data_IF_459271692341
#
_entry.id   IF_459271692341
#
_cell.length_a   1.000
_cell.length_b   1.000
_cell.length_c   1.000
_cell.angle_alpha   90.00
_cell.angle_beta   90.00
_cell.angle_gamma   90.00
#
_symmetry.space_group_name_H-M   'P 1'
#
loop_
_entity.id
_entity.type
_entity.pdbx_description
1 polymer ?
#
# COMPACT_ATOMS: atom_id res chain seq x y z
N UNK A 1 1.35 -3.57 14.61
CA UNK A 1 1.63 -4.52 13.50
C UNK A 1 1.05 -3.48 12.58
N UNK A 2 2.91 -3.73 11.47
CA UNK A 2 2.31 -3.21 9.98
C UNK A 2 1.35 -3.95 9.27
N UNK A 3 0.90 -4.01 8.58
CA UNK A 3 0.22 -4.35 7.35
C UNK A 3 0.87 -4.94 6.65
N UNK A 4 0.27 -5.75 5.51
CA UNK A 4 0.72 -6.40 4.20
C UNK A 4 1.31 -5.33 3.66
N UNK A 5 0.76 -4.61 3.29
CA UNK A 5 0.71 -3.19 2.33
C UNK A 5 1.78 -2.51 2.33
N UNK A 6 1.87 -1.96 3.48
CA UNK A 6 2.90 -1.32 4.19
C UNK A 6 4.28 -2.03 3.73
N UNK A 7 3.80 -3.31 4.59
CA UNK A 7 5.44 -4.18 4.33
C UNK A 7 5.78 -4.26 2.60
N UNK A 8 5.12 -4.57 1.64
CA UNK A 8 5.05 -4.90 0.12
C UNK A 8 5.46 -3.39 -0.47
N UNK A 9 4.83 -2.38 0.17
CA UNK A 9 5.21 -0.86 -0.59
C UNK A 9 6.85 -0.51 -0.21
N UNK A 10 7.07 -1.02 1.51
CA UNK A 10 8.62 -1.28 2.11
C UNK A 10 9.35 -1.40 0.29
N UNK A 11 9.28 -2.78 0.57
CA UNK A 11 10.11 -3.88 -0.40
C UNK A 11 9.88 -3.17 -1.69
N UNK A 12 8.95 -2.95 -2.07
CA UNK A 12 8.50 -2.35 -3.81
C UNK A 12 9.80 -1.09 -4.34
N UNK A 13 9.44 -0.35 -2.74
CA UNK A 13 10.78 1.18 -3.38
C UNK A 13 11.98 0.92 -2.52
N UNK A 14 12.25 -0.37 -1.84
CA UNK A 14 13.61 -0.79 -1.66
C UNK A 14 14.59 -1.43 -3.34
N UNK A 15 13.75 -2.65 -3.53
CA UNK A 15 13.68 -3.09 -5.17
C UNK A 15 13.99 -2.00 -6.38
N UNK A 16 13.71 -1.45 -5.85
CA UNK A 16 13.89 0.00 -7.06
C UNK A 16 15.10 1.14 -6.41
N UNK A 17 15.50 0.74 -5.23
CA UNK A 17 16.79 1.60 -5.18
C UNK A 17 16.40 2.91 -4.86
N UNK A 18 15.09 2.89 -4.34
CA UNK A 18 15.16 4.26 -3.93
C UNK A 18 16.50 4.59 -2.56
N UNK A 19 16.42 5.94 -1.75
CA UNK A 19 16.93 6.17 -0.69
C UNK A 19 16.45 5.43 0.37
N UNK A 20 17.14 5.64 1.26
CA UNK A 20 16.65 5.17 2.89
C UNK A 20 15.55 6.41 3.53
N UNK A 21 15.91 7.61 3.21
CA UNK A 21 15.04 8.73 3.49
C UNK A 21 13.79 9.11 2.63
N UNK A 22 13.69 8.51 1.58
CA UNK A 22 12.82 8.29 0.39
C UNK A 22 11.70 7.78 0.99
N UNK A 23 12.26 6.44 0.85
CA UNK A 23 11.56 5.35 1.74
C UNK A 23 10.34 5.81 3.02
N UNK A 24 11.68 6.19 3.53
CA UNK A 24 10.92 6.42 5.41
C UNK A 24 9.96 7.61 5.40
N UNK A 25 10.48 8.75 3.79
CA UNK A 25 9.33 10.20 3.90
C UNK A 25 8.40 9.44 3.29
N UNK A 26 8.06 8.26 2.55
CA UNK A 26 6.81 7.83 1.48
C UNK A 26 6.15 6.23 2.75
N UNK A 27 7.05 6.03 3.49
CA UNK A 27 6.50 5.29 4.92
C UNK A 27 5.56 6.01 6.08
N UNK A 28 6.33 7.19 6.73
CA UNK A 28 5.22 8.17 6.91
C UNK A 28 3.91 8.18 6.87
N UNK A 29 3.36 8.13 5.44
CA UNK A 29 2.07 8.02 4.62
C UNK A 29 1.38 7.21 5.42
N UNK A 30 1.68 5.79 6.07
CA UNK A 30 1.37 4.99 6.49
C UNK A 30 1.04 5.05 7.78
N UNK A 31 1.79 5.72 9.22
CA UNK A 31 1.34 6.15 9.93
C UNK A 31 -0.17 6.21 10.75
N UNK A 32 -0.46 5.33 11.50
CA UNK A 32 -1.65 5.12 12.22
C UNK A 32 -2.27 3.69 11.40
N UNK A 33 -2.17 3.30 10.47
CA UNK A 33 -2.46 2.08 10.02
C UNK A 33 -2.06 1.07 10.33
N UNK A 34 -2.82 0.09 11.01
CA UNK A 34 -2.31 -1.21 11.73
C UNK A 34 -3.79 -2.03 11.71
N UNK A 35 -2.72 -3.23 11.96
CA UNK A 35 -3.49 -4.50 11.88
C UNK A 35 -3.78 -4.96 13.29
N UNK A 36 -4.22 -3.85 13.96
CA UNK A 36 -3.73 -4.17 15.58
C UNK A 36 -5.18 -4.82 15.85
N UNK A 37 -6.33 -5.07 15.56
CA UNK A 37 -7.89 -5.89 15.55
C UNK A 37 -8.50 -6.79 14.36
N UNK A 38 -7.88 -7.99 15.39
CA UNK A 38 -8.10 -8.97 14.35
C UNK A 38 -9.77 -9.75 13.73
N UNK A 39 -10.83 -8.32 14.17
CA UNK A 39 -11.77 -8.50 13.26
C UNK A 39 -11.35 -8.36 11.94
N UNK A 40 -11.93 -9.43 11.11
CA UNK A 40 -12.11 -9.51 9.55
C UNK A 40 -12.33 -8.03 8.84
N UNK A 41 -13.20 -7.37 9.77
CA UNK A 41 -13.73 -5.82 9.01
C UNK A 41 -12.59 -4.91 9.21
N UNK A 42 -12.08 -4.81 10.40
CA UNK A 42 -11.30 -3.90 10.72
C UNK A 42 -10.10 -4.16 9.73
N UNK A 43 -9.54 -5.50 9.69
CA UNK A 43 -8.55 -5.50 8.65
C UNK A 43 -8.58 -5.33 6.94
N UNK A 44 -10.13 -5.52 6.72
CA UNK A 44 -9.94 -5.50 5.37
C UNK A 44 -10.00 -3.92 5.36
N UNK A 45 -10.77 -2.88 5.64
CA UNK A 45 -10.64 -1.52 5.99
C UNK A 45 -9.45 -0.49 6.46
N UNK A 46 -8.09 -1.44 6.98
CA UNK A 46 -6.43 -1.11 7.48
C UNK A 46 -6.29 -1.39 5.87
N UNK A 47 -6.56 -2.36 5.47
CA UNK A 47 -5.72 -3.05 4.08
C UNK A 47 -6.43 -1.85 2.73
N UNK A 48 -7.39 -1.64 2.67
CA UNK A 48 -8.34 -1.01 2.04
C UNK A 48 -7.70 0.90 2.07
N UNK A 49 -7.55 1.25 3.33
CA UNK A 49 -6.91 2.63 3.72
C UNK A 49 -5.48 2.07 3.09
N UNK A 50 -4.15 1.40 3.55
CA UNK A 50 -3.60 1.08 2.94
C UNK A 50 -2.85 1.08 1.15
N UNK A 51 -3.91 0.78 0.85
CA UNK A 51 -3.74 0.43 -0.66
C UNK A 51 -4.01 2.25 -0.71
N UNK A 52 -4.99 3.33 -0.37
CA UNK A 52 -5.10 4.31 -0.62
C UNK A 52 -3.72 5.29 -0.40
N UNK A 53 -3.01 4.70 0.50
CA UNK A 53 -1.90 5.84 0.81
C UNK A 53 -0.62 5.01 -0.38
N UNK A 54 -0.53 4.56 -0.85
CA UNK A 54 0.23 3.85 -1.57
C UNK A 54 0.22 4.38 -3.37
N UNK A 55 -0.78 5.39 -3.66
CA UNK A 55 -1.05 6.23 -4.20
C UNK A 55 0.28 6.89 -4.81
N UNK A 56 1.02 7.37 -4.35
CA UNK A 56 2.63 7.82 -5.09
C UNK A 56 3.06 6.67 -6.10
N UNK A 57 2.99 5.99 -5.97
CA UNK A 57 4.00 4.68 -7.00
C UNK A 57 3.13 4.88 -8.12
N UNK A 58 4.41 4.92 -9.28
CA UNK A 58 4.36 4.78 -10.00
C UNK A 58 3.86 3.44 -11.22
N UNK A 59 3.76 3.93 -12.52
CA UNK A 59 2.85 2.58 -12.86
C UNK A 59 4.06 1.18 -13.06
N UNK A 60 5.55 1.23 -12.51
CA UNK A 60 6.08 0.18 -12.83
C UNK A 60 5.96 -0.16 -10.88
N UNK A 61 5.94 0.70 -9.91
CA UNK A 61 5.57 0.58 -8.98
C UNK A 61 4.34 -0.35 -8.42
N UNK A 62 3.05 0.24 -8.82
CA UNK A 62 2.04 -0.58 -9.11
C UNK A 62 1.98 -2.01 -9.29
N UNK A 63 2.88 -2.34 -10.31
CA UNK A 63 3.55 -3.61 -11.02
C UNK A 63 3.41 -4.40 -10.23
N UNK A 64 5.03 -4.08 -9.50
CA UNK A 64 5.30 -4.99 -8.52
C UNK A 64 5.04 -5.37 -7.04
N UNK A 65 3.62 -4.04 -6.76
CA UNK A 65 2.74 -4.18 -5.29
C UNK A 65 1.64 -5.05 -6.00
N UNK A 66 0.93 -5.33 -6.92
CA UNK A 66 0.49 -6.05 -7.73
C UNK A 66 0.71 -7.36 -7.58
N UNK A 67 2.03 -7.67 -8.12
CA UNK A 67 2.60 -9.23 -8.28
C UNK A 67 2.90 -9.87 -6.95
N UNK A 68 3.11 -8.78 -5.46
CA UNK A 68 3.28 -9.18 -4.11
C UNK A 68 2.29 -9.52 -3.58
N UNK A 69 0.85 -8.74 -4.48
CA UNK A 69 -0.24 -8.88 -3.37
C UNK A 69 -1.19 -9.92 -4.38
N UNK A 70 -0.81 -10.96 -5.31
CA UNK A 70 -1.20 -11.61 -6.48
C UNK A 70 -2.34 -11.34 -6.92
N UNK A 71 -2.54 -10.15 -7.61
CA UNK A 71 -3.95 -9.34 -7.81
C UNK A 71 -3.46 -8.91 -9.08
N UNK A 72 -4.56 -8.03 -10.01
CA UNK A 72 -4.39 -7.50 -10.91
C UNK A 72 -3.92 -6.60 -10.84
N UNK A 73 -2.82 -5.48 -12.08
CA UNK A 73 -2.55 -4.34 -11.24
C UNK A 73 -3.73 -3.50 -12.07
N UNK A 74 -4.73 -4.05 -12.79
CA UNK A 74 -6.00 -3.20 -12.96
C UNK A 74 -6.89 -3.05 -11.38
N UNK A 75 -6.55 -4.28 -10.84
CA UNK A 75 -7.50 -3.75 -9.57
C UNK A 75 -6.43 -2.92 -8.85
N UNK A 76 -5.76 -2.77 -8.59
CA UNK A 76 -4.92 -1.83 -8.12
C UNK A 76 -4.96 -0.35 -8.72
N UNK A 77 -5.46 -0.54 -10.26
CA UNK A 77 -6.06 1.14 -10.89
C UNK A 77 -7.32 1.52 -10.62
N UNK A 78 -8.72 0.52 -10.50
CA UNK A 78 -10.09 0.23 -10.22
C UNK A 78 -10.05 0.85 -8.91
N UNK A 79 -9.24 0.71 -7.60
CA UNK A 79 -9.73 0.44 -6.67
C UNK A 79 -9.61 2.36 -6.24
N UNK A 80 -8.45 2.96 -6.96
CA UNK A 80 -8.56 4.78 -7.07
C UNK A 80 -9.63 5.55 -6.88
N UNK A 81 -10.61 5.19 -7.52
CA UNK A 81 -11.84 6.10 -7.96
C UNK A 81 -12.79 5.61 -6.96
N UNK A 82 -12.89 5.01 -5.93
CA UNK A 82 -14.00 4.32 -5.08
C UNK A 82 -13.20 4.73 -3.80
N UNK A 83 -12.31 5.20 -2.98
CA UNK A 83 -11.81 6.15 -1.92
C UNK A 83 -11.89 7.39 -2.40
N UNK A 84 -12.01 8.41 -3.82
CA UNK A 84 -12.24 9.58 -3.58
C UNK A 84 -13.47 10.54 -3.01
N UNK A 85 -14.47 9.88 -2.40
CA UNK A 85 -15.77 10.41 -2.33
C UNK A 85 -16.07 9.70 -1.11
N UNK A 86 -15.36 9.47 0.23
CA UNK A 86 -15.27 9.29 1.29
C UNK A 86 -14.67 10.12 2.22
#
# INVERSE_FOLDING_TARGET
METRIQRYVREVLNERGHPQVYIDEKMERFEGIWDGDTGLTKVIAAEALALSHAKFLDGQGRAALAEKLRVSTRDLEGYWDCFRNL
#
